data_IF_963493776533
#
_entry.id   IF_963493776533
#
_cell.length_a   1.000
_cell.length_b   1.000
_cell.length_c   1.000
_cell.angle_alpha   90.00
_cell.angle_beta   90.00
_cell.angle_gamma   90.00
#
_symmetry.space_group_name_H-M   'P 1'
#
loop_
_entity.id
_entity.type
_entity.pdbx_description
1 polymer ?
#
# COMPACT_ATOMS: atom_id res chain seq x y z
N UNK A 1 23.12 -12.23 -15.62
CA UNK A 1 21.76 -12.38 -15.34
C UNK A 1 21.63 -12.16 -13.69
N UNK A 2 20.24 -11.76 -13.65
CA UNK A 2 19.25 -11.09 -12.70
C UNK A 2 19.70 -11.78 -11.13
N UNK A 3 20.50 -11.75 -10.11
CA UNK A 3 19.89 -12.70 -9.21
C UNK A 3 18.81 -13.19 -8.67
N UNK A 4 18.23 -14.03 -8.90
CA UNK A 4 16.59 -14.50 -8.73
C UNK A 4 16.15 -14.07 -7.34
N UNK A 5 15.16 -14.05 -7.15
CA UNK A 5 14.63 -13.88 -5.94
C UNK A 5 15.37 -14.54 -4.94
N UNK A 6 16.28 -14.17 -3.63
CA UNK A 6 16.63 -14.91 -2.42
C UNK A 6 16.02 -14.79 -1.39
N UNK A 7 14.74 -14.30 -1.59
CA UNK A 7 13.24 -15.15 -0.71
C UNK A 7 12.44 -15.99 -1.30
N UNK A 8 11.97 -17.09 -0.98
CA UNK A 8 10.83 -18.03 -1.70
C UNK A 8 9.81 -18.18 -0.80
N UNK A 9 9.46 -17.86 -0.11
CA UNK A 9 8.11 -17.97 1.26
C UNK A 9 7.85 -17.06 1.90
N UNK A 10 6.77 -16.43 2.72
CA UNK A 10 6.70 -16.03 3.90
C UNK A 10 5.68 -16.60 4.30
N UNK A 11 5.59 -17.19 5.92
CA UNK A 11 4.73 -17.15 6.69
C UNK A 11 4.68 -16.99 7.89
N UNK A 12 3.41 -15.91 8.08
CA UNK A 12 2.45 -15.35 8.86
C UNK A 12 2.26 -15.65 10.06
N UNK A 13 2.98 -15.46 11.48
CA UNK A 13 2.74 -15.99 12.56
C UNK A 13 1.76 -15.04 13.60
N UNK A 14 0.37 -15.22 13.56
CA UNK A 14 -0.05 -16.41 13.72
C UNK A 14 -1.83 -16.40 13.02
N UNK A 15 -2.19 -16.95 12.44
CA UNK A 15 -3.73 -17.12 11.43
C UNK A 15 -4.84 -16.83 12.70
N UNK A 16 -4.90 -17.42 13.73
CA UNK A 16 -5.88 -17.31 14.46
C UNK A 16 -6.23 -18.12 15.75
N UNK A 17 -6.79 -17.68 17.06
CA UNK A 17 -6.90 -17.75 18.27
C UNK A 17 -8.00 -18.58 18.44
N UNK A 18 -7.64 -19.55 19.73
CA UNK A 18 -8.50 -20.67 20.20
C UNK A 18 -9.34 -20.23 21.72
N UNK A 19 -8.98 -18.67 21.65
CA UNK A 19 -9.74 -17.89 23.03
C UNK A 19 -9.85 -16.66 22.70
N UNK A 20 -10.54 -15.52 23.79
CA UNK A 20 -10.53 -14.23 23.26
C UNK A 20 -9.15 -13.37 24.57
N UNK A 21 -8.23 -13.26 23.62
CA UNK A 21 -7.10 -12.70 24.00
C UNK A 21 -6.06 -11.83 22.98
N UNK A 22 -4.98 -10.57 23.42
CA UNK A 22 -4.17 -10.35 22.65
C UNK A 22 -3.01 -10.46 22.22
N UNK A 23 -3.18 -11.52 21.54
CA UNK A 23 -2.39 -11.82 20.30
C UNK A 23 -1.77 -11.85 19.35
N UNK A 24 -0.87 -12.95 18.25
CA UNK A 24 -0.35 -11.97 17.03
C UNK A 24 -1.39 -12.44 16.11
N UNK A 25 -2.76 -12.99 15.99
CA UNK A 25 -3.54 -13.34 15.11
C UNK A 25 -3.89 -12.00 14.18
N UNK A 26 -4.55 -12.82 13.12
CA UNK A 26 -4.95 -12.27 12.11
C UNK A 26 -6.25 -12.14 11.68
N UNK A 27 -6.91 -13.54 12.21
CA UNK A 27 -8.31 -13.35 12.63
C UNK A 27 -8.62 -13.39 13.81
N UNK A 28 -9.65 -13.22 14.50
CA UNK A 28 -9.43 -12.97 16.27
C UNK A 28 -10.78 -14.12 16.54
N UNK A 29 -10.60 -14.70 18.06
CA UNK A 29 -11.40 -15.79 18.17
C UNK A 29 -13.02 -16.10 17.92
N UNK A 30 -13.36 -14.58 17.34
CA UNK A 30 -14.83 -14.49 17.07
C UNK A 30 -15.11 -14.52 14.85
N UNK A 31 -14.25 -15.18 14.84
CA UNK A 31 -14.22 -15.09 13.46
C UNK A 31 -13.91 -13.79 12.50
N UNK A 32 -13.37 -12.65 13.48
CA UNK A 32 -13.18 -11.17 12.93
C UNK A 32 -11.75 -10.89 12.57
N UNK A 33 -12.04 -10.59 11.31
CA UNK A 33 -10.42 -10.48 10.61
C UNK A 33 -10.14 -8.92 10.53
N UNK A 34 -9.00 -9.02 11.38
CA UNK A 34 -7.90 -7.96 11.91
C UNK A 34 -7.59 -7.10 10.69
N UNK A 35 -7.10 -6.22 10.81
CA UNK A 35 -6.68 -5.03 9.75
C UNK A 35 -5.55 -5.38 8.88
N UNK A 36 -4.55 -6.69 9.79
CA UNK A 36 -3.58 -7.44 8.95
C UNK A 36 -3.88 -8.19 8.60
N UNK A 37 -5.13 -8.88 8.34
CA UNK A 37 -5.37 -9.73 7.60
C UNK A 37 -5.73 -9.34 6.16
N UNK A 38 -6.05 -8.24 5.80
CA UNK A 38 -6.24 -7.34 4.76
C UNK A 38 -5.24 -6.99 4.07
N UNK A 39 -4.22 -6.69 4.69
CA UNK A 39 -2.82 -6.09 4.26
C UNK A 39 -2.07 -7.43 3.66
N UNK A 40 -2.37 -8.82 4.72
CA UNK A 40 -1.67 -9.96 4.19
C UNK A 40 -2.47 -10.51 2.91
N UNK A 41 -3.58 -10.26 2.85
CA UNK A 41 -4.39 -10.65 1.65
C UNK A 41 -4.18 -9.79 0.33
N UNK A 42 -3.86 -8.50 0.19
CA UNK A 42 -3.59 -7.53 -1.05
C UNK A 42 -2.09 -8.19 -1.08
N UNK A 43 -1.11 -8.68 -0.49
CA UNK A 43 0.62 -8.90 -0.46
C UNK A 43 0.47 -9.92 -1.27
N UNK A 44 -0.36 -10.75 -1.24
CA UNK A 44 -0.70 -12.25 -1.53
C UNK A 44 -1.02 -12.18 -2.56
N UNK A 45 -1.73 -11.51 -3.36
CA UNK A 45 -1.93 -11.54 -4.80
C UNK A 45 -1.48 -12.21 -5.51
N UNK A 46 -1.49 -13.04 -6.81
CA UNK A 46 -0.30 -13.57 -7.78
C UNK A 46 0.17 -12.32 -8.82
N UNK A 47 -0.32 -11.30 -8.57
CA UNK A 47 0.43 -10.18 -8.41
C UNK A 47 0.31 -8.89 -8.18
N UNK A 48 1.62 -8.05 -7.65
CA UNK A 48 1.10 -6.89 -6.74
C UNK A 48 2.14 -6.53 -6.86
N UNK A 49 2.04 -4.89 -6.58
CA UNK A 49 2.55 -3.64 -6.37
C UNK A 49 3.14 -3.81 -5.12
N UNK A 50 4.79 -3.06 -5.67
CA UNK A 50 4.73 -2.65 -4.08
C UNK A 50 5.88 -0.93 -4.39
N UNK A 51 5.42 -0.21 -3.58
CA UNK A 51 6.51 0.86 -2.96
C UNK A 51 6.82 0.99 -2.10
N UNK A 52 8.54 1.84 -2.18
CA UNK A 52 8.70 1.85 -0.80
C UNK A 52 10.11 2.98 -0.92
N UNK A 53 9.89 4.26 0.05
CA UNK A 53 11.32 4.70 -0.19
C UNK A 53 12.39 3.83 1.01
N UNK A 54 13.31 4.65 0.92
CA UNK A 54 14.47 3.93 1.51
C UNK A 54 14.45 4.05 2.74
N UNK A 55 14.77 2.80 3.47
CA UNK A 55 14.72 3.61 5.11
C UNK A 55 16.44 3.11 5.74
N UNK A 56 16.65 4.18 6.88
CA UNK A 56 17.89 4.50 7.38
C UNK A 56 17.47 3.61 8.86
N UNK A 57 18.67 3.85 9.36
CA UNK A 57 18.65 2.83 11.23
C UNK A 57 17.09 3.64 11.43
N UNK A 58 16.09 2.64 12.61
CA UNK A 58 14.49 3.14 12.49
C UNK A 58 15.07 3.96 13.64
N UNK A 59 16.52 4.32 14.52
CA UNK A 59 16.11 5.78 15.47
C UNK A 59 16.12 6.65 14.60
N UNK A 60 16.75 7.39 13.61
CA UNK A 60 16.55 8.33 12.84
C UNK A 60 15.45 8.50 12.17
N UNK A 61 14.99 7.22 11.28
CA UNK A 61 13.70 7.52 10.83
C UNK A 61 12.28 8.36 11.14
N UNK A 62 12.37 7.90 12.83
CA UNK A 62 11.14 8.25 13.95
C UNK A 62 11.87 9.30 14.34
N UNK A 63 13.19 10.05 14.24
CA UNK A 63 13.19 11.46 14.64
C UNK A 63 13.11 12.77 13.70
N UNK A 64 13.34 12.55 12.41
CA UNK A 64 13.13 13.87 11.59
C UNK A 64 13.11 13.00 10.36
N UNK A 65 12.12 13.87 9.38
CA UNK A 65 11.98 13.74 7.91
C UNK A 65 13.55 13.30 7.37
N UNK A 66 13.99 12.35 6.83
CA UNK A 66 15.00 12.45 5.77
C UNK A 66 14.84 13.60 4.79
N UNK A 67 15.70 14.45 4.40
CA UNK A 67 16.25 15.26 3.65
C UNK A 67 16.23 14.84 2.25
N UNK A 68 16.38 13.84 2.13
CA UNK A 68 16.22 13.18 0.75
C UNK A 68 15.71 11.87 0.86
N UNK A 69 14.64 10.99 0.12
CA UNK A 69 14.60 9.87 0.04
C UNK A 69 14.31 8.96 -1.31
N UNK A 70 15.24 8.12 -1.46
CA UNK A 70 15.21 7.24 -2.42
C UNK A 70 14.16 6.34 -2.57
N UNK A 71 13.34 6.26 -3.76
CA UNK A 71 12.42 5.15 -3.52
C UNK A 71 12.43 4.03 -4.95
N UNK A 72 11.74 3.10 -4.80
CA UNK A 72 11.58 1.92 -5.69
C UNK A 72 10.32 1.30 -5.82
N UNK A 73 10.22 1.53 -7.09
CA UNK A 73 8.70 0.22 -7.36
C UNK A 73 9.03 -1.00 -7.98
N UNK A 74 8.70 -2.16 -7.21
CA UNK A 74 8.81 -3.34 -7.74
C UNK A 74 7.53 -4.04 -8.40
N UNK A 75 7.70 -4.48 -9.00
CA UNK A 75 6.29 -5.88 -9.49
C UNK A 75 6.57 -7.02 -9.15
N UNK A 76 5.93 -8.36 -8.15
CA UNK A 76 5.92 -8.77 -7.99
C UNK A 76 5.16 -10.55 -8.70
N UNK A 77 5.33 -11.14 -9.12
CA UNK A 77 4.63 -12.31 -10.32
C UNK A 77 4.22 -13.51 -9.36
N UNK A 78 3.85 -14.29 -9.33
CA UNK A 78 3.31 -15.83 -8.96
C UNK A 78 3.05 -16.47 -10.22
N UNK A 79 2.23 -15.55 -11.38
CA UNK A 79 2.07 -16.35 -12.38
C UNK A 79 3.04 -17.27 -13.40
N UNK A 80 2.24 -18.51 -13.28
CA UNK A 80 3.18 -19.29 -14.40
C UNK A 80 3.56 -19.01 -15.95
N UNK A 81 2.76 -17.72 -16.50
CA UNK A 81 3.48 -17.24 -17.86
C UNK A 81 3.62 -16.02 -17.16
N UNK A 82 4.38 -15.04 -17.89
CA UNK A 82 4.52 -13.70 -18.06
C UNK A 82 3.61 -13.10 -18.42
N UNK A 83 3.45 -11.40 -17.98
CA UNK A 83 2.22 -10.73 -18.60
C UNK A 83 3.14 -9.33 -18.79
N UNK A 84 2.33 -8.47 -19.65
CA UNK A 84 2.60 -7.36 -19.71
C UNK A 84 1.41 -6.68 -18.92
N UNK A 85 2.12 -5.52 -18.47
CA UNK A 85 1.31 -4.80 -17.45
C UNK A 85 1.86 -3.58 -17.63
N UNK A 86 0.98 -1.98 -17.49
CA UNK A 86 1.11 -0.47 -16.89
C UNK A 86 1.24 -0.39 -15.94
N UNK A 87 1.93 0.55 -15.47
CA UNK A 87 2.35 0.98 -14.02
C UNK A 87 2.38 2.55 -14.28
N UNK A 88 1.64 2.76 -12.98
CA UNK A 88 1.81 4.67 -12.78
C UNK A 88 1.84 4.73 -11.47
N UNK A 89 2.84 5.84 -11.01
CA UNK A 89 3.53 6.26 -10.11
C UNK A 89 2.54 7.95 -9.46
N UNK A 90 1.79 7.76 -8.63
CA UNK A 90 1.55 9.25 -8.74
C UNK A 90 2.10 9.92 -7.00
N UNK A 91 1.71 10.95 -7.20
CA UNK A 91 2.36 12.01 -5.90
C UNK A 91 1.50 12.56 -5.04
N UNK A 92 0.54 12.18 -4.34
CA UNK A 92 -0.22 12.75 -3.43
C UNK A 92 -0.24 13.70 -2.52
N UNK A 93 -0.25 14.73 -2.50
CA UNK A 93 -0.46 15.69 -1.14
C UNK A 93 -1.27 15.36 -0.12
N UNK A 94 -0.99 15.09 0.85
CA UNK A 94 -1.78 14.78 2.53
C UNK A 94 -2.67 15.99 2.57
N UNK A 95 -2.16 17.40 2.41
CA UNK A 95 -2.89 18.54 2.76
C UNK A 95 -4.07 18.78 1.46
N UNK A 96 -3.82 18.93 0.04
CA UNK A 96 -4.88 19.36 -0.51
C UNK A 96 -5.58 17.66 -1.20
N UNK A 97 -5.28 16.54 -1.06
CA UNK A 97 -5.46 15.17 -2.34
C UNK A 97 -4.78 15.36 -3.31
N UNK A 98 -4.28 16.65 -3.57
CA UNK A 98 -3.74 16.53 -5.42
C UNK A 98 -2.77 16.40 -5.92
N UNK A 99 -2.55 15.96 -6.73
CA UNK A 99 -1.15 15.49 -7.10
C UNK A 99 0.24 16.63 -7.55
N UNK A 100 0.99 16.50 -6.84
CA UNK A 100 1.99 17.37 -6.29
C UNK A 100 3.01 17.52 -7.68
N UNK A 101 3.13 16.73 -8.78
CA UNK A 101 3.67 16.69 -9.65
C UNK A 101 2.96 15.71 -10.85
N UNK A 102 3.34 15.97 -12.30
CA UNK A 102 3.20 14.79 -13.24
C UNK A 102 3.53 13.44 -12.68
N UNK A 103 2.01 12.36 -13.08
CA UNK A 103 2.49 11.28 -12.67
C UNK A 103 3.84 10.02 -13.71
N UNK A 104 4.55 9.40 -12.84
CA UNK A 104 5.18 8.63 -13.66
C UNK A 104 4.53 7.60 -14.00
N UNK A 105 4.30 7.31 -15.43
CA UNK A 105 3.96 5.88 -15.99
C UNK A 105 4.87 5.20 -16.68
N UNK A 106 4.95 3.71 -16.95
CA UNK A 106 5.74 3.12 -17.53
C UNK A 106 4.30 1.90 -18.37
N UNK A 107 4.68 2.60 -19.43
CA UNK A 107 3.50 1.36 -20.30
C UNK A 107 4.25 -0.16 -20.45
N UNK A 108 3.74 -1.20 -21.06
CA UNK A 108 4.52 -2.21 -21.59
C UNK A 108 5.66 -2.68 -20.71
N UNK A 109 5.43 -3.00 -18.82
CA UNK A 109 6.04 -3.57 -18.52
C UNK A 109 6.11 -4.95 -18.33
N UNK A 110 7.05 -6.10 -19.20
CA UNK A 110 7.36 -7.59 -19.02
C UNK A 110 7.57 -8.01 -18.34
N UNK A 111 6.88 -8.68 -17.37
CA UNK A 111 7.09 -9.95 -16.21
C UNK A 111 7.38 -10.94 -16.53
N UNK A 112 8.34 -11.86 -16.13
CA UNK A 112 8.94 -13.09 -16.24
C UNK A 112 7.75 -13.96 -15.34
N UNK A 113 7.90 -15.41 -15.45
CA UNK A 113 7.29 -16.04 -15.20
C UNK A 113 8.18 -16.61 -13.71
N UNK A 114 6.95 -16.19 -12.96
CA UNK A 114 7.22 -16.58 -11.21
C UNK A 114 8.51 -15.55 -10.78
N UNK A 115 8.27 -14.17 -10.97
CA UNK A 115 9.78 -13.40 -10.46
C UNK A 115 9.17 -11.78 -10.22
N UNK A 116 10.23 -11.06 -10.19
CA UNK A 116 9.86 -9.89 -9.58
C UNK A 116 10.98 -8.62 -10.67
N UNK A 117 10.07 -7.52 -10.67
CA UNK A 117 11.31 -6.59 -11.69
C UNK A 117 10.96 -5.21 -10.77
N UNK A 118 12.04 -4.42 -11.02
CA UNK A 118 11.90 -3.30 -10.38
C UNK A 118 11.39 -2.31 -11.66
N UNK A 119 9.86 -1.39 -11.51
CA UNK A 119 9.85 -1.03 -12.97
C UNK A 119 10.29 0.62 -12.97
N UNK A 120 10.24 1.28 -11.34
CA UNK A 120 10.49 2.98 -11.17
C UNK A 120 11.77 2.73 -10.42
N UNK A 121 12.31 3.70 -10.86
CA UNK A 121 13.57 4.37 -9.39
C UNK A 121 13.22 5.73 -9.15
N UNK A 122 13.58 6.35 -8.52
CA UNK A 122 14.00 7.97 -8.12
C UNK A 122 14.24 8.46 -6.89
N UNK A 123 13.94 9.51 -6.69
CA UNK A 123 14.80 10.66 -5.41
C UNK A 123 13.66 11.59 -5.45
N UNK A 124 13.21 11.54 -3.47
CA UNK A 124 12.44 13.02 -3.49
C UNK A 124 13.37 14.23 -2.53
N UNK A 125 12.96 15.15 -2.78
CA UNK A 125 13.69 16.24 -2.20
C UNK A 125 12.56 16.38 -0.99
N UNK A 126 12.96 16.51 -0.09
CA UNK A 126 11.38 16.61 1.31
C UNK A 126 11.45 17.82 1.86
N UNK A 127 12.63 18.60 1.53
CA UNK A 127 12.87 20.12 1.38
C UNK A 127 12.08 21.21 0.86
N UNK A 128 12.13 20.53 0.04
CA UNK A 128 11.31 21.47 -1.26
C UNK A 128 9.90 21.06 -1.81
N UNK A 129 9.80 19.38 -1.38
CA UNK A 129 8.55 18.89 -1.63
C UNK A 129 7.61 19.21 -0.25
N UNK A 130 6.16 19.38 -0.67
CA UNK A 130 5.03 19.30 0.55
C UNK A 130 5.40 17.56 0.48
N UNK A 131 4.80 17.11 2.13
CA UNK A 131 4.74 16.05 2.76
C UNK A 131 3.02 15.21 1.35
N UNK A 132 3.39 13.90 1.06
CA UNK A 132 2.80 13.28 0.15
C UNK A 132 3.55 11.97 0.19
N UNK A 133 1.87 11.37 -0.49
CA UNK A 133 2.17 9.92 -0.76
C UNK A 133 2.19 9.40 -1.58
N UNK A 134 3.24 8.06 -1.79
CA UNK A 134 2.99 7.51 -3.23
C UNK A 134 2.31 6.60 -3.64
N UNK A 135 1.64 6.75 -4.31
CA UNK A 135 0.77 5.57 -5.02
C UNK A 135 1.12 5.40 -6.18
N UNK A 136 1.14 4.09 -6.08
CA UNK A 136 1.25 3.17 -7.32
C UNK A 136 -0.05 2.53 -7.47
N UNK A 137 -0.23 2.40 -8.68
CA UNK A 137 -1.62 1.29 -9.13
C UNK A 137 -0.36 0.55 -10.68
N UNK A 138 -1.42 -0.55 -10.97
CA UNK A 138 -0.91 -1.28 -11.66
C UNK A 138 -2.04 -1.78 -13.00
N UNK A 139 -2.19 -1.49 -13.53
CA UNK A 139 -3.07 -2.10 -14.88
C UNK A 139 -2.63 -3.37 -15.77
N UNK A 140 -3.88 -3.49 -16.17
CA UNK A 140 -3.64 -4.63 -17.76
C UNK A 140 -4.98 -4.77 -18.21
N UNK A 141 -5.13 -3.92 -19.40
CA UNK A 141 -5.72 -4.09 -20.52
C UNK A 141 -7.05 -3.16 -19.86
N UNK A 142 -6.27 -1.99 -19.49
CA UNK A 142 -6.92 -0.97 -18.87
C UNK A 142 -7.73 -0.72 -17.37
N UNK A 143 -7.33 -2.20 -16.90
CA UNK A 143 -8.07 -2.86 -15.72
C UNK A 143 -7.03 -2.70 -14.69
N UNK A 144 -7.59 -1.92 -13.56
CA UNK A 144 -6.62 -2.08 -12.37
C UNK A 144 -6.17 -2.81 -11.61
N UNK A 145 -5.30 -3.70 -11.62
CA UNK A 145 -4.98 -5.37 -10.48
C UNK A 145 -4.18 -5.05 -9.47
N UNK A 146 -3.66 -4.25 -9.20
CA UNK A 146 -2.92 -3.99 -7.86
C UNK A 146 -2.77 -2.52 -7.47
N UNK A 147 -2.49 -2.30 -6.10
CA UNK A 147 -2.12 -0.44 -5.86
C UNK A 147 -1.18 -1.10 -4.43
N UNK A 148 -0.49 -0.29 -4.17
CA UNK A 148 0.16 0.09 -3.04
C UNK A 148 0.41 1.78 -2.80
N UNK A 149 1.05 1.92 -1.49
CA UNK A 149 1.09 3.67 -0.74
C UNK A 149 1.44 3.62 -0.16
N UNK A 150 3.00 3.99 -0.32
CA UNK A 150 3.78 4.48 0.88
C UNK A 150 3.55 6.08 1.18
N UNK A 151 3.10 6.26 2.42
CA UNK A 151 2.87 7.29 2.65
C UNK A 151 4.71 8.22 3.32
N UNK A 152 4.89 9.54 3.35
CA UNK A 152 6.20 9.84 4.29
C UNK A 152 6.32 9.38 5.78
N UNK A 153 8.16 9.56 5.89
CA UNK A 153 8.30 9.52 7.47
C UNK A 153 8.49 10.47 7.82
N UNK A 154 8.80 10.83 9.28
CA UNK A 154 8.23 9.65 10.10
C UNK A 154 6.33 10.22 10.46
N UNK A 155 5.20 9.20 10.64
CA UNK A 155 4.24 9.32 10.72
C UNK A 155 3.96 10.95 11.87
N UNK A 156 4.54 10.19 12.53
CA UNK A 156 3.91 11.16 13.72
C UNK A 156 4.16 13.01 14.17
N UNK A 157 4.16 13.21 12.88
CA UNK A 157 4.15 14.91 12.35
C UNK A 157 3.57 15.03 11.36
N UNK A 158 2.60 13.92 10.28
CA UNK A 158 1.78 14.33 9.75
C UNK A 158 0.16 14.27 10.31
N UNK A 159 -0.38 15.02 10.00
CA UNK A 159 -2.21 14.80 10.06
C UNK A 159 -2.77 14.69 8.93
N UNK A 160 -3.54 13.54 9.05
CA UNK A 160 -4.62 13.25 8.22
C UNK A 160 -5.96 13.49 8.59
N UNK A 161 -6.52 14.07 9.33
CA UNK A 161 -7.49 15.25 9.66
C UNK A 161 -8.72 15.08 8.98
N UNK A 162 -9.77 15.00 8.67
CA UNK A 162 -10.75 15.80 7.94
C UNK A 162 -10.54 15.64 6.38
N UNK A 163 -10.32 14.46 6.15
CA UNK A 163 -10.16 14.18 4.98
C UNK A 163 -11.74 13.79 3.86
N UNK A 164 -12.80 14.46 4.55
CA UNK A 164 -13.62 15.14 4.20
C UNK A 164 -14.65 13.78 3.62
N UNK A 165 -14.30 12.18 4.49
CA UNK A 165 -15.38 10.76 4.55
C UNK A 165 -17.03 11.16 4.02
N UNK A 166 -17.02 10.99 2.87
CA UNK A 166 -18.77 10.42 2.67
C UNK A 166 -18.99 9.49 2.97
N UNK A 167 -19.83 8.65 3.73
CA UNK A 167 -20.46 7.53 3.39
C UNK A 167 -21.90 7.38 2.78
N UNK A 168 -22.46 6.78 1.72
CA UNK A 168 -23.48 6.30 1.07
C UNK A 168 -23.73 5.07 1.45
N UNK A 169 -25.29 4.91 2.26
CA UNK A 169 -25.68 3.02 2.24
C UNK A 169 -26.52 2.91 1.12
N UNK A 170 -26.36 1.98 0.40
CA UNK A 170 -27.34 1.12 -0.42
C UNK A 170 -27.52 -0.27 0.12
N UNK A 171 -28.74 -0.51 -0.54
CA UNK A 171 -28.99 -2.22 -0.48
C UNK A 171 -27.61 -2.99 -0.32
N UNK A 172 -27.40 -3.38 0.20
CA UNK A 172 -25.81 -4.34 0.46
C UNK A 172 -24.45 -4.15 -0.14
N UNK A 173 -24.32 -2.48 0.03
CA UNK A 173 -23.33 -1.59 -0.39
C UNK A 173 -23.03 -0.73 0.19
N UNK A 174 -21.70 0.14 0.18
CA UNK A 174 -21.45 1.48 0.89
C UNK A 174 -20.56 1.95 -0.20
N UNK A 175 -20.98 3.01 -0.58
CA UNK A 175 -20.33 3.58 -0.99
C UNK A 175 -19.16 5.09 -0.37
N UNK A 176 -18.45 4.60 -0.09
CA UNK A 176 -16.96 5.67 0.49
C UNK A 176 -16.62 6.76 -0.17
N UNK A 177 -16.75 8.00 -0.38
CA UNK A 177 -15.69 9.21 -1.35
C UNK A 177 -15.10 9.49 0.19
N UNK A 178 -13.67 10.11 -0.07
CA UNK A 178 -12.45 10.86 0.84
C UNK A 178 -12.36 11.89 -0.14
N UNK A 179 -12.08 13.16 0.22
CA UNK A 179 -11.54 14.47 -0.68
C UNK A 179 -9.99 13.96 -0.59
N UNK A 180 -9.21 13.48 0.46
CA UNK A 180 -7.24 13.89 0.87
C UNK A 180 -7.63 12.41 1.38
N UNK A 181 -6.06 12.07 1.19
CA UNK A 181 -5.61 10.99 1.84
C UNK A 181 -5.67 10.53 3.30
N UNK A 182 -6.67 9.74 3.81
CA UNK A 182 -6.48 8.87 4.57
C UNK A 182 -5.99 7.84 5.01
N UNK A 183 -5.55 7.56 6.30
CA UNK A 183 -4.77 6.54 6.63
C UNK A 183 -5.71 5.73 7.73
N UNK A 184 -5.42 4.35 7.42
CA UNK A 184 -6.30 2.93 8.17
C UNK A 184 -7.95 3.39 8.45
N UNK A 185 -8.78 3.54 7.42
CA UNK A 185 -9.93 3.92 7.53
C UNK A 185 -10.77 2.48 7.55
N UNK A 186 -11.57 2.22 8.52
CA UNK A 186 -12.18 0.82 9.26
C UNK A 186 -13.69 0.77 8.84
N UNK A 187 -14.70 0.45 8.95
CA UNK A 187 -15.77 0.25 8.90
C UNK A 187 -16.37 -1.10 9.93
N UNK A 188 -17.31 -0.35 10.95
CA UNK A 188 -17.42 -1.37 12.13
C UNK A 188 -18.98 -1.51 12.06
N UNK A 189 -19.70 -2.53 12.12
CA UNK A 189 -20.85 -2.84 12.23
C UNK A 189 -20.82 -2.99 13.58
N UNK A 190 -21.69 -1.99 14.53
CA UNK A 190 -22.24 -1.86 15.37
C UNK A 190 -23.60 -2.88 15.49
N UNK A 191 -23.58 -3.53 16.18
CA UNK A 191 -25.09 -4.59 16.35
C UNK A 191 -25.51 -4.37 17.74
N UNK A 192 -26.10 -3.55 17.50
CA UNK A 192 -27.44 -2.62 18.79
C UNK A 192 -27.45 -4.08 19.79
N UNK A 193 -27.46 -4.03 21.00
CA UNK A 193 -27.62 -4.71 21.87
C UNK A 193 -29.26 -4.65 22.11
N UNK A 194 -30.19 -5.55 22.08
CA UNK A 194 -31.41 -5.68 22.36
C UNK A 194 -31.22 -5.74 23.67
#
# INVERSE_FOLDING_TARGET
MGRGAAVRGALVWQMNDYWPTSLWVIVDYHPRRKPAFYTVKRALQPLVAGVQREHHDWSVCHARPAKVSKYSVCVTSSLRRGSTLDVELRFVSIDSGEDIKPAITKAGLTMPDNGSVTAITGQIDNRTNEAHVLAVSFSRDGAVISRDVDPPQPFKYLSFENGGVQVQADEGSYEVSIKRPMKRFVSKRLMALC
#
